data_IF_170082415333
#
_entry.id   IF_170082415333
#
_cell.length_a   1.000
_cell.length_b   1.000
_cell.length_c   1.000
_cell.angle_alpha   90.00
_cell.angle_beta   90.00
_cell.angle_gamma   90.00
#
_symmetry.space_group_name_H-M   'P 1'
#
loop_
_entity.id
_entity.type
_entity.pdbx_description
1 polymer ?
#
# COMPACT_ATOMS: atom_id res chain seq x y z
N UNK A 1 4.48 3.63 11.81
CA UNK A 1 3.90 1.88 11.33
C UNK A 1 3.20 1.24 12.44
N UNK A 2 2.80 2.49 13.31
CA UNK A 2 2.18 1.77 14.57
C UNK A 2 0.52 1.68 14.44
N UNK A 3 0.05 3.21 13.38
CA UNK A 3 -0.95 3.25 13.22
C UNK A 3 -1.76 2.22 11.80
N UNK A 4 -0.79 1.42 11.41
CA UNK A 4 -0.96 0.03 10.76
C UNK A 4 -1.82 -0.96 11.84
N UNK A 5 -1.12 -0.79 12.62
CA UNK A 5 -2.09 -2.07 13.95
C UNK A 5 -3.55 -1.72 13.84
N UNK A 6 -3.46 -0.63 13.59
CA UNK A 6 -5.08 0.26 14.10
C UNK A 6 -6.34 -0.15 12.58
N UNK A 7 -5.37 -0.78 11.78
CA UNK A 7 -6.13 -1.21 10.31
C UNK A 7 -5.98 -2.68 9.65
N UNK A 8 -5.48 -3.44 11.32
CA UNK A 8 -5.05 -4.78 11.14
C UNK A 8 -4.23 -5.18 10.24
N UNK A 9 -2.97 -4.21 9.76
CA UNK A 9 -2.07 -4.57 9.04
C UNK A 9 -0.86 -4.45 9.78
N UNK A 10 -0.29 -5.88 9.37
CA UNK A 10 1.60 -5.70 9.78
C UNK A 10 2.18 -5.54 8.28
N UNK A 11 2.38 -4.09 8.40
CA UNK A 11 3.44 -3.89 7.11
C UNK A 11 4.84 -4.34 7.25
N UNK A 12 5.67 -4.65 8.13
CA UNK A 12 6.84 -5.33 8.71
C UNK A 12 6.43 -6.71 8.24
N UNK A 13 5.80 -7.62 8.30
CA UNK A 13 5.14 -8.85 7.55
C UNK A 13 5.53 -8.53 6.40
N UNK A 14 6.31 -9.11 5.84
CA UNK A 14 6.91 -9.35 4.08
C UNK A 14 6.87 -10.58 3.06
N UNK A 15 5.96 -11.55 4.22
CA UNK A 15 4.85 -13.05 3.70
C UNK A 15 3.60 -12.56 2.69
N UNK A 16 3.56 -11.24 3.25
CA UNK A 16 2.01 -11.29 2.22
C UNK A 16 1.89 -9.67 1.98
N UNK A 17 1.28 -9.01 1.38
CA UNK A 17 1.38 -7.60 1.35
C UNK A 17 -0.30 -7.27 1.84
N UNK A 18 -0.28 -5.64 2.23
CA UNK A 18 -1.28 -5.37 3.08
C UNK A 18 -3.02 -5.90 3.03
N UNK A 19 -2.75 -5.94 1.64
CA UNK A 19 -3.94 -6.47 0.52
C UNK A 19 -4.29 -7.58 1.00
N UNK A 20 -3.67 -8.53 1.54
CA UNK A 20 -3.96 -10.13 1.57
C UNK A 20 -3.85 -10.37 3.31
N UNK A 21 -3.70 -9.21 4.27
CA UNK A 21 -3.37 -9.42 5.62
C UNK A 21 -5.45 -8.92 6.26
N UNK A 22 -6.00 -8.72 5.46
CA UNK A 22 -7.50 -8.44 5.74
C UNK A 22 -8.45 -8.68 4.67
N UNK A 23 -9.61 -9.04 5.83
CA UNK A 23 -10.42 -9.26 4.74
C UNK A 23 -10.98 -8.38 3.27
N UNK A 24 -12.08 -9.00 2.31
CA UNK A 24 -12.29 -8.81 1.43
C UNK A 24 -12.93 -7.74 1.54
N UNK A 25 -14.20 -7.69 2.28
CA UNK A 25 -15.01 -6.32 2.50
C UNK A 25 -14.07 -5.40 3.13
N UNK A 26 -13.18 -5.19 3.42
CA UNK A 26 -12.19 -4.09 3.84
C UNK A 26 -10.72 -3.89 3.13
N UNK A 27 -11.07 -4.31 1.92
CA UNK A 27 -10.24 -3.96 0.94
C UNK A 27 -10.40 -4.00 -0.53
N UNK A 28 -9.81 -2.77 -1.62
CA UNK A 28 -10.47 -2.93 -2.79
C UNK A 28 -8.29 -3.00 -3.68
N UNK A 29 -8.70 -3.04 -4.83
CA UNK A 29 -7.17 -3.19 -5.28
C UNK A 29 -7.34 -3.01 -7.00
N UNK A 30 -6.82 -2.29 -7.26
CA UNK A 30 -7.27 -1.50 -8.77
C UNK A 30 -5.41 -1.85 -9.93
N UNK A 31 -5.31 -2.57 -10.75
CA UNK A 31 -4.22 -3.05 -11.54
C UNK A 31 -3.78 -1.73 -11.80
N UNK A 32 -2.46 -1.08 -12.13
CA UNK A 32 -1.37 0.07 -12.39
C UNK A 32 -2.15 0.41 -13.61
N UNK A 33 -2.19 -0.21 -14.87
CA UNK A 33 -2.55 -0.53 -16.09
C UNK A 33 -3.81 1.16 -16.44
N UNK A 34 -4.74 0.88 -15.13
CA UNK A 34 -5.78 1.69 -15.17
C UNK A 34 -5.27 3.30 -14.94
N UNK A 35 -4.59 3.34 -14.49
CA UNK A 35 -4.17 4.93 -15.01
C UNK A 35 -2.71 5.17 -15.44
N UNK A 36 -2.45 4.42 -16.43
CA UNK A 36 -1.59 4.97 -17.64
C UNK A 36 -2.10 5.81 -18.27
N UNK A 37 -1.81 6.61 -18.49
CA UNK A 37 -2.67 7.78 -19.65
C UNK A 37 -3.83 8.69 -18.41
N UNK A 38 -4.25 8.00 -17.32
CA UNK A 38 -5.64 8.71 -17.03
C UNK A 38 -5.46 9.00 -15.31
N UNK A 39 -4.59 9.80 -15.24
CA UNK A 39 -4.04 10.43 -14.10
C UNK A 39 -5.30 11.74 -13.23
N UNK A 40 -6.59 11.70 -14.16
CA UNK A 40 -7.68 12.25 -13.41
C UNK A 40 -8.56 10.39 -12.84
N UNK A 41 -8.44 9.90 -12.84
CA UNK A 41 -8.90 8.39 -12.51
C UNK A 41 -8.22 8.07 -10.79
N UNK A 42 -6.91 8.38 -11.19
CA UNK A 42 -5.90 8.44 -9.90
C UNK A 42 -6.21 9.73 -8.88
N UNK A 43 -6.42 10.62 -9.58
CA UNK A 43 -6.53 11.84 -8.60
C UNK A 43 -7.99 11.80 -8.01
N UNK A 44 -9.27 10.92 -8.55
CA UNK A 44 -10.32 10.73 -8.24
C UNK A 44 -10.47 10.15 -7.32
N UNK A 45 -9.88 8.93 -7.03
CA UNK A 45 -9.65 7.72 -6.02
C UNK A 45 -9.07 8.29 -4.62
N UNK A 46 -7.86 8.89 -5.18
CA UNK A 46 -6.76 9.53 -4.02
C UNK A 46 -7.98 10.64 -3.29
N UNK A 47 -8.80 11.06 -4.31
CA UNK A 47 -9.77 12.43 -3.17
C UNK A 47 -10.14 11.82 -2.36
N UNK A 48 -11.07 10.54 -3.09
CA UNK A 48 -12.37 10.10 -2.17
C UNK A 48 -11.66 9.25 -0.47
N UNK A 49 -10.40 8.85 -1.01
CA UNK A 49 -9.76 8.36 0.05
C UNK A 49 -9.02 9.57 1.19
N UNK A 50 -8.45 10.87 0.88
CA UNK A 50 -8.32 11.77 1.56
C UNK A 50 -9.22 12.44 2.33
N UNK A 51 -9.82 12.81 3.68
CA UNK A 51 -10.69 13.53 4.28
C UNK A 51 -9.99 14.52 4.67
N UNK A 52 -9.66 15.51 4.22
CA UNK A 52 -9.40 16.75 4.77
C UNK A 52 -9.47 17.32 5.53
N UNK A 53 -9.10 17.62 6.78
CA UNK A 53 -7.51 17.49 6.76
C UNK A 53 -7.03 16.51 7.54
N UNK A 54 -6.34 15.64 6.23
CA UNK A 54 -6.05 14.36 6.99
C UNK A 54 -4.15 14.47 6.91
N UNK A 55 -3.76 13.47 8.12
CA UNK A 55 -2.47 13.49 8.95
C UNK A 55 -1.86 12.37 8.16
N UNK A 56 -1.41 12.28 6.84
CA UNK A 56 -0.83 10.75 6.30
C UNK A 56 0.60 10.39 6.66
N UNK A 57 1.05 9.12 7.34
CA UNK A 57 1.60 9.43 7.48
C UNK A 57 2.82 8.11 6.54
N UNK A 58 3.71 8.33 6.17
CA UNK A 58 3.92 7.14 5.25
C UNK A 58 5.16 6.30 5.85
N UNK A 59 5.09 4.77 5.22
CA UNK A 59 6.30 3.80 5.52
C UNK A 59 6.42 3.23 4.61
N UNK A 60 7.82 3.15 4.39
CA UNK A 60 8.53 2.59 2.83
C UNK A 60 10.38 1.29 3.17
N UNK A 61 10.68 0.32 2.90
CA UNK A 61 11.76 0.10 2.97
C UNK A 61 12.95 1.18 2.26
N UNK A 62 13.94 1.63 3.41
CA UNK A 62 14.90 2.71 3.21
C UNK A 62 16.05 1.90 3.14
N UNK A 63 16.32 0.24 3.60
CA UNK A 63 17.58 0.11 3.31
C UNK A 63 17.23 -1.40 3.83
N UNK A 64 18.98 -2.12 3.74
CA UNK A 64 19.00 -3.20 4.74
C UNK A 64 20.35 -3.56 4.97
N UNK A 65 20.94 -4.61 6.04
CA UNK A 65 21.92 -4.84 6.56
C UNK A 65 21.55 -6.49 6.71
N UNK A 66 22.70 -6.64 5.62
CA UNK A 66 22.92 -8.27 5.66
C UNK A 66 23.90 -8.73 6.76
N UNK A 67 23.74 -10.06 7.17
CA UNK A 67 24.08 -10.77 8.48
C UNK A 67 25.70 -10.50 8.29
N UNK A 68 26.47 -10.80 9.16
CA UNK A 68 27.63 -10.69 9.51
C UNK A 68 28.36 -9.40 8.46
N UNK A 69 27.56 -8.26 7.57
CA UNK A 69 28.08 -7.33 7.76
C UNK A 69 27.68 -5.94 8.86
N UNK A 70 28.54 -5.01 8.47
CA UNK A 70 28.40 -3.98 9.36
C UNK A 70 27.47 -2.54 8.90
N UNK A 71 27.89 -2.58 7.62
CA UNK A 71 27.46 -1.71 6.10
C UNK A 71 26.27 -1.72 6.12
N UNK A 72 25.37 -0.74 6.39
CA UNK A 72 24.08 -0.27 5.28
C UNK A 72 23.94 0.02 4.14
N UNK A 73 22.95 -0.83 3.69
CA UNK A 73 22.52 -0.59 1.67
C UNK A 73 21.35 0.14 2.05
N UNK A 74 21.74 1.34 1.42
CA UNK A 74 20.61 1.84 0.60
C UNK A 74 20.00 1.97 -0.24
N UNK A 75 18.59 1.97 -0.29
CA UNK A 75 17.35 2.09 -1.32
C UNK A 75 17.16 3.01 -2.04
N UNK A 76 17.17 2.80 -2.95
CA UNK A 76 16.84 3.78 -4.06
C UNK A 76 15.76 4.36 -4.20
N UNK A 77 14.95 4.37 -3.35
CA UNK A 77 13.56 5.05 -3.50
C UNK A 77 13.02 6.47 -4.07
N UNK A 78 13.91 7.12 -4.11
CA UNK A 78 13.47 8.87 -4.86
C UNK A 78 12.50 9.33 -4.09
N UNK A 79 12.24 9.27 -2.53
CA UNK A 79 10.70 9.67 -1.98
C UNK A 79 10.75 11.01 -1.76
N UNK A 80 12.19 11.83 -1.30
CA UNK A 80 12.69 12.54 -1.10
C UNK A 80 12.57 13.74 -1.89
N UNK A 81 12.31 13.46 -3.71
CA UNK A 81 11.96 14.18 -4.43
C UNK A 81 10.64 14.45 -4.69
N UNK A 82 9.99 13.99 -3.92
CA UNK A 82 8.01 14.06 -3.63
C UNK A 82 7.60 14.59 -2.82
N UNK A 83 8.57 14.23 -1.49
CA UNK A 83 8.05 14.63 0.25
C UNK A 83 9.11 15.03 0.77
N UNK A 84 9.03 16.06 1.52
CA UNK A 84 9.27 16.49 2.72
C UNK A 84 10.13 15.73 3.54
N UNK A 85 11.40 15.15 3.62
CA UNK A 85 11.51 14.35 4.94
C UNK A 85 11.90 14.99 6.35
N UNK A 86 10.57 15.46 6.59
CA UNK A 86 11.20 15.60 8.48
C UNK A 86 10.38 14.48 8.97
N UNK A 87 10.73 15.21 10.47
CA UNK A 87 9.98 14.05 11.49
C UNK A 87 9.83 12.20 11.06
N UNK A 88 10.93 12.11 10.90
CA UNK A 88 11.38 10.42 10.67
C UNK A 88 11.49 9.80 11.66
N UNK A 89 11.47 8.34 11.44
CA UNK A 89 11.25 7.33 12.43
C UNK A 89 12.18 6.15 11.74
N UNK A 90 13.48 5.75 11.78
CA UNK A 90 13.57 3.90 11.28
C UNK A 90 13.06 3.35 12.49
N UNK A 91 12.52 2.04 11.91
CA UNK A 91 12.26 0.78 12.78
C UNK A 91 13.26 -0.35 11.42
N UNK A 92 14.03 -1.10 12.33
CA UNK A 92 14.76 -2.68 12.04
C UNK A 92 13.66 -3.70 12.69
N UNK A 93 13.86 -4.44 11.44
CA UNK A 93 13.24 -5.72 11.72
C UNK A 93 14.43 -7.17 10.84
N UNK A 94 14.36 -8.03 11.74
CA UNK A 94 15.26 -8.97 11.51
C UNK A 94 14.51 -9.98 10.64
N UNK A 95 14.88 -10.62 9.47
CA UNK A 95 14.42 -11.43 8.47
C UNK A 95 15.14 -12.80 8.39
N UNK A 96 15.02 -13.31 9.20
CA UNK A 96 16.08 -14.88 9.11
C UNK A 96 15.71 -15.14 7.49
N UNK A 97 15.02 -15.40 6.94
CA UNK A 97 14.81 -15.66 5.46
C UNK A 97 15.57 -15.01 4.80
N UNK A 98 15.97 -14.14 4.94
CA UNK A 98 16.94 -13.07 3.65
C UNK A 98 17.69 -12.70 4.23
N UNK A 99 18.52 -13.59 5.68
CA UNK A 99 19.82 -13.07 6.35
C UNK A 99 19.78 -11.52 6.76
N UNK A 100 18.96 -10.97 7.07
CA UNK A 100 19.46 -9.28 6.48
C UNK A 100 18.50 -8.86 7.52
N UNK A 101 18.55 -7.90 8.09
CA UNK A 101 17.61 -6.77 9.25
C UNK A 101 17.31 -5.82 8.21
N UNK A 102 15.86 -5.75 7.41
CA UNK A 102 15.57 -4.77 7.34
C UNK A 102 15.08 -3.63 7.76
N UNK A 103 15.53 -2.18 6.87
CA UNK A 103 15.40 -0.83 7.72
C UNK A 103 14.46 -0.26 7.04
N UNK A 104 13.14 -0.06 7.81
CA UNK A 104 11.80 0.27 7.34
C UNK A 104 11.96 2.06 7.75
N UNK A 105 11.44 2.75 7.25
CA UNK A 105 11.49 4.05 7.72
C UNK A 105 9.96 4.88 7.47
N UNK A 106 9.39 5.74 8.41
CA UNK A 106 8.71 5.89 8.31
C UNK A 106 8.51 7.95 8.34
N UNK A 107 7.91 8.44 7.68
CA UNK A 107 7.55 9.93 7.54
C UNK A 107 6.01 10.16 8.12
N UNK A 108 6.22 11.28 8.98
CA UNK A 108 4.80 11.58 9.32
C UNK A 108 4.41 12.73 9.27
N UNK A 109 3.08 13.06 8.68
CA UNK A 109 2.22 14.67 8.56
C UNK A 109 2.57 15.18 6.91
N UNK A 110 3.15 14.06 5.86
CA UNK A 110 3.10 14.21 4.46
C UNK A 110 1.18 14.66 4.03
N UNK A 111 1.84 15.34 3.22
CA UNK A 111 0.71 16.13 2.30
C UNK A 111 -0.18 15.34 1.34
N UNK A 112 -1.38 15.15 1.18
CA UNK A 112 -2.30 14.67 -0.12
C UNK A 112 -1.53 14.89 -1.29
N UNK A 113 -1.23 15.84 -1.64
CA UNK A 113 -0.43 16.40 -3.06
C UNK A 113 0.85 15.94 -3.09
N UNK A 114 1.33 15.21 -1.72
CA UNK A 114 2.52 15.00 -2.27
C UNK A 114 2.24 13.36 -2.22
N UNK A 115 1.55 12.78 -2.22
CA UNK A 115 1.09 11.75 -1.99
C UNK A 115 0.36 11.56 -3.56
N UNK A 116 -0.43 12.32 -3.88
CA UNK A 116 -0.86 12.09 -5.46
C UNK A 116 0.45 12.35 -6.42
N UNK A 117 1.45 13.38 -5.88
CA UNK A 117 2.80 13.19 -7.15
C UNK A 117 3.92 12.50 -6.77
N UNK A 118 3.81 11.35 -5.84
CA UNK A 118 4.68 9.69 -5.67
C UNK A 118 3.78 8.80 -6.63
N UNK A 119 2.71 9.13 -6.32
CA UNK A 119 1.51 7.97 -6.84
C UNK A 119 1.87 8.15 -8.67
N UNK A 120 1.70 9.57 -9.13
CA UNK A 120 1.87 9.68 -10.37
C UNK A 120 2.85 9.63 -10.92
N UNK A 121 4.29 9.46 -10.25
CA UNK A 121 5.34 9.06 -10.48
C UNK A 121 5.70 7.56 -10.87
N UNK A 122 4.61 6.73 -9.98
CA UNK A 122 5.06 5.24 -10.01
C UNK A 122 4.12 4.83 -11.35
N UNK A 123 3.17 5.01 -11.61
CA UNK A 123 2.18 5.14 -12.71
C UNK A 123 2.59 5.46 -13.63
N UNK A 124 3.90 6.00 -13.51
CA UNK A 124 4.34 6.57 -15.46
C UNK A 124 6.02 6.08 -15.49
N UNK A 125 5.60 4.21 -14.65
CA UNK A 125 6.79 3.86 -14.86
C UNK A 125 8.09 4.27 -14.10
N UNK A 126 7.52 4.71 -13.17
CA UNK A 126 8.55 5.61 -11.85
C UNK A 126 9.27 4.03 -11.19
N UNK A 127 10.34 4.17 -10.44
CA UNK A 127 10.91 3.12 -9.92
C UNK A 127 10.66 3.12 -8.34
N UNK A 128 9.26 2.51 -7.82
CA UNK A 128 8.70 2.79 -6.32
C UNK A 128 9.64 1.85 -5.37
N UNK A 129 9.06 2.16 -4.02
CA UNK A 129 10.03 1.55 -3.20
C UNK A 129 8.92 0.74 -2.85
N UNK A 130 9.18 -0.30 -1.69
CA UNK A 130 8.34 -1.13 -1.21
C UNK A 130 7.53 -0.06 0.28
N UNK A 131 6.48 0.48 -0.20
CA UNK A 131 5.55 1.70 0.33
C UNK A 131 3.81 1.79 0.61
N UNK A 132 3.52 2.09 1.43
CA UNK A 132 2.66 2.87 1.96
C UNK A 132 2.44 3.75 2.51
N UNK A 133 1.06 4.46 2.13
CA UNK A 133 0.55 6.19 2.51
C UNK A 133 -0.76 5.52 3.87
N UNK A 134 -0.83 6.07 4.85
CA UNK A 134 -1.64 5.93 5.81
C UNK A 134 -1.76 7.00 6.82
N UNK A 135 -3.02 6.34 7.29
CA UNK A 135 -3.47 6.77 8.57
C UNK A 135 -4.48 5.89 9.58
N UNK A 136 -5.58 6.69 10.52
CA UNK A 136 -6.06 5.74 10.70
C UNK A 136 -7.40 5.49 10.53
N UNK A 137 -7.81 5.48 9.36
CA UNK A 137 -9.05 5.33 8.65
C UNK A 137 -8.68 4.46 7.43
N UNK A 138 -7.40 4.26 6.48
CA UNK A 138 -7.02 3.86 5.29
C UNK A 138 -5.52 3.52 5.43
N UNK A 139 -5.12 2.60 4.58
CA UNK A 139 -4.14 2.71 3.99
C UNK A 139 -4.02 1.99 2.19
N UNK A 140 -2.88 3.13 2.11
CA UNK A 140 -2.68 3.24 0.18
C UNK A 140 -1.64 2.42 0.03
N UNK A 141 -1.51 1.31 -0.40
CA UNK A 141 -0.25 0.53 -0.53
C UNK A 141 -0.14 0.64 -2.51
N UNK A 142 1.36 0.92 -3.19
CA UNK A 142 1.01 0.97 -4.56
C UNK A 142 2.57 0.67 -4.57
N UNK A 143 2.09 -0.46 -5.97
CA UNK A 143 3.36 -0.74 -6.66
C UNK A 143 3.59 -0.92 -8.03
N UNK A 144 4.23 -1.20 -8.83
CA UNK A 144 4.39 -0.87 -10.71
C UNK A 144 3.00 -2.19 -10.99
N UNK A 145 2.38 -2.54 -10.27
CA UNK A 145 1.91 -3.55 -10.73
C UNK A 145 0.16 -3.46 -9.81
N UNK A 146 0.07 -2.70 -8.76
CA UNK A 146 -1.40 -2.43 -8.24
C UNK A 146 -1.27 -1.58 -7.33
N UNK A 147 -2.42 -0.75 -7.60
CA UNK A 147 -2.83 0.03 -6.04
C UNK A 147 -3.98 -0.75 -5.04
N UNK A 148 -3.57 -0.82 -3.77
CA UNK A 148 -4.58 -1.49 -2.98
C UNK A 148 -4.63 -0.57 -1.91
N UNK A 149 -5.72 -0.89 -1.65
CA UNK A 149 -6.47 0.52 -0.22
C UNK A 149 -7.09 -0.68 0.76
N UNK A 150 -7.06 -0.47 1.95
CA UNK A 150 -7.34 -0.96 3.26
C UNK A 150 -8.17 -0.18 3.99
N UNK A 151 -9.12 -0.49 4.00
CA UNK A 151 -9.81 0.35 4.97
C UNK A 151 -10.95 -0.55 6.70
N UNK A 152 -11.10 0.06 7.39
CA UNK A 152 -11.71 -0.50 8.49
C UNK A 152 -13.29 0.04 8.31
N UNK A 153 -13.08 0.82 7.48
CA UNK A 153 -14.73 1.61 7.10
C UNK A 153 -15.53 0.81 5.48
N UNK A 154 -15.83 -0.32 6.15
CA UNK A 154 -16.24 -0.84 5.05
C UNK A 154 -17.08 -0.23 4.03
N UNK A 155 -18.15 0.70 4.43
CA UNK A 155 -18.82 1.67 3.52
C UNK A 155 -18.24 2.51 3.26
N UNK A 156 -16.60 3.05 3.33
CA UNK A 156 -15.62 3.79 2.17
C UNK A 156 -15.92 2.42 1.25
N UNK A 157 -14.97 1.19 1.46
CA UNK A 157 -14.66 0.13 0.30
C UNK A 157 -15.94 -0.36 -0.31
N UNK A 158 -17.15 -0.07 0.02
CA UNK A 158 -18.56 -0.49 -1.18
C UNK A 158 -18.62 0.31 -1.58
N UNK A 159 -18.49 2.10 -1.29
CA UNK A 159 -18.75 2.79 -2.35
C UNK A 159 -17.82 2.86 -3.27
N UNK A 160 -16.38 2.46 -3.04
CA UNK A 160 -15.73 2.16 -3.75
C UNK A 160 -15.48 1.39 -5.39
N UNK A 161 -15.56 0.35 -4.52
CA UNK A 161 -16.34 -0.97 -5.43
C UNK A 161 -17.45 -0.70 -6.48
N UNK A 162 -18.79 -0.31 -5.66
CA UNK A 162 -19.90 0.62 -6.97
C UNK A 162 -19.47 1.34 -7.87
N UNK A 163 -18.44 2.49 -7.45
CA UNK A 163 -18.34 3.30 -8.02
C UNK A 163 -17.16 2.99 -9.23
N UNK A 164 -16.42 2.19 -9.22
CA UNK A 164 -15.47 1.54 -10.47
C UNK A 164 -15.61 0.08 -10.21
N UNK A 165 -16.75 -0.44 -10.55
CA UNK A 165 -17.50 -1.57 -10.61
C UNK A 165 -16.80 -2.08 -11.70
N UNK A 166 -16.85 -1.80 -12.65
CA UNK A 166 -16.05 -2.12 -14.13
C UNK A 166 -14.12 -2.13 -14.10
N UNK A 167 -14.06 -1.88 -13.16
CA UNK A 167 -12.42 -1.09 -13.62
C UNK A 167 -11.56 -1.98 -12.10
N UNK A 168 -11.77 -2.06 -10.89
CA UNK A 168 -11.08 -3.12 -10.13
C UNK A 168 -11.23 -4.07 -9.67
N UNK A 169 -9.97 -4.90 -9.59
CA UNK A 169 -9.43 -6.26 -9.30
C UNK A 169 -10.64 -7.48 -8.85
N UNK A 170 -11.56 -7.69 -9.64
CA UNK A 170 -12.35 -9.13 -8.85
C UNK A 170 -11.66 -9.86 -8.35
N UNK A 171 -10.82 -10.61 -9.10
CA UNK A 171 -10.29 -11.44 -8.63
C UNK A 171 -10.17 -12.27 -7.48
N UNK A 172 -9.90 -11.55 -6.61
CA UNK A 172 -9.76 -11.67 -4.72
C UNK A 172 -10.84 -11.66 -4.38
N UNK A 173 -12.11 -11.32 -4.75
CA UNK A 173 -13.54 -11.02 -4.10
C UNK A 173 -13.95 -12.18 -3.38
N UNK A 174 -14.56 -13.02 -4.67
CA UNK A 174 -15.53 -14.36 -4.46
C UNK A 174 -14.36 -14.97 -3.31
N UNK A 175 -14.73 -15.35 -2.03
CA UNK A 175 -14.46 -16.70 -1.22
C UNK A 175 -14.76 -17.66 -2.34
N UNK A 176 -14.00 -18.37 -2.63
CA UNK A 176 -14.21 -20.28 -2.99
C UNK A 176 -15.03 -20.73 -1.61
N UNK A 177 -16.12 -20.51 -1.53
CA UNK A 177 -16.79 -21.43 -0.79
C UNK A 177 -16.90 -23.26 -1.24
N UNK A 178 -15.67 -23.83 -0.66
CA UNK A 178 -15.20 -25.16 -0.76
C UNK A 178 -16.59 -25.99 -1.28
N UNK A 179 -18.03 -25.40 -1.51
CA UNK A 179 -19.43 -25.96 -1.62
C UNK A 179 -19.27 -26.04 -3.20
N UNK A 180 -18.83 -24.81 -4.19
CA UNK A 180 -18.92 -25.16 -5.82
C UNK A 180 -18.15 -26.03 -6.69
N UNK A 181 -16.65 -26.61 -5.77
CA UNK A 181 -15.54 -27.10 -6.67
C UNK A 181 -16.50 -29.00 -6.86
N UNK A 182 -17.33 -29.23 -6.39
CA UNK A 182 -17.78 -30.69 -6.01
C UNK A 182 -19.19 -30.82 -6.93
N UNK A 183 -20.08 -29.81 -7.58
CA UNK A 183 -21.06 -30.40 -8.06
C UNK A 183 -20.69 -30.03 -9.89
N UNK A 184 -19.94 -30.90 -10.76
CA UNK A 184 -19.79 -31.10 -12.20
C UNK A 184 -19.20 -32.66 -12.11
N UNK A 185 -19.79 -33.49 -11.74
CA UNK A 185 -20.07 -34.66 -12.08
C UNK A 185 -21.37 -35.71 -12.50
N UNK A 186 -22.17 -34.94 -12.63
CA UNK A 186 -23.63 -36.34 -13.61
C UNK A 186 -23.72 -36.09 -14.79
#
# INVERSE_FOLDING_TARGET
>A
MERMKILDVNFADMTATPFFQVEAKNRIRFDIELFEGNLRGLRGILTELFKSPDTIDVSFISGYITYGKSKRINEKTKIGRFMKIKNWTETKVDVDDLESTIIFTTIKGVHEDEVYKYCKYVVNGGQQAYISFYNDTYLLYISTDVIDIVSPDTSLIEKLKLQYSEEYDKFYETILTDSEMFTSDK
#
